data_IF_893729320982
#
_entry.id   IF_893729320982
#
_cell.length_a   1.000
_cell.length_b   1.000
_cell.length_c   1.000
_cell.angle_alpha   90.00
_cell.angle_beta   90.00
_cell.angle_gamma   90.00
#
_symmetry.space_group_name_H-M   'P 1'
#
loop_
_entity.id
_entity.type
_entity.pdbx_description
1 polymer ?
#
# COMPACT_ATOMS: atom_id res chain seq x y z
N UNK A 1 36.14 2.26 -29.87
CA UNK A 1 35.33 2.27 -31.15
C UNK A 1 34.05 1.45 -31.93
N UNK A 2 33.54 2.56 -32.38
CA UNK A 2 32.40 2.63 -33.09
C UNK A 2 32.46 1.38 -34.06
N UNK A 3 31.57 0.59 -33.73
CA UNK A 3 31.41 -0.97 -34.89
C UNK A 3 31.49 -0.12 -36.49
N UNK A 4 31.12 0.73 -36.98
CA UNK A 4 30.92 1.72 -38.31
C UNK A 4 32.88 2.13 -38.49
N UNK A 5 33.78 2.41 -37.59
CA UNK A 5 34.91 2.68 -37.95
C UNK A 5 35.77 1.14 -38.19
N UNK A 6 35.47 0.41 -38.02
CA UNK A 6 36.00 -0.80 -38.02
C UNK A 6 35.50 -1.28 -39.60
N UNK A 7 34.32 -1.21 -39.92
CA UNK A 7 34.01 -1.61 -40.99
C UNK A 7 34.36 -0.52 -42.61
N UNK A 8 34.44 0.23 -42.09
CA UNK A 8 35.22 1.22 -43.40
C UNK A 8 36.66 1.21 -43.36
N UNK A 9 37.24 0.82 -42.15
CA UNK A 9 38.81 1.01 -42.55
C UNK A 9 38.82 -0.38 -42.60
N UNK A 10 38.30 -1.71 -43.07
CA UNK A 10 38.12 -2.58 -43.68
C UNK A 10 37.89 -2.84 -45.24
N UNK A 11 37.23 -1.83 -45.18
CA UNK A 11 36.54 -1.97 -46.75
C UNK A 11 37.88 -0.50 -47.44
N UNK A 12 38.54 0.27 -46.84
CA UNK A 12 39.54 0.77 -47.44
C UNK A 12 40.87 0.17 -47.72
N UNK A 13 40.95 -0.78 -46.93
CA UNK A 13 42.16 -1.81 -47.09
C UNK A 13 42.03 -3.00 -48.44
N UNK A 14 40.75 -3.36 -48.06
CA UNK A 14 40.22 -4.13 -49.20
C UNK A 14 40.22 -3.67 -50.94
N UNK A 15 39.74 -2.22 -50.82
CA UNK A 15 40.11 -1.52 -51.87
C UNK A 15 41.46 -1.04 -52.74
N UNK A 16 42.40 -0.73 -51.21
CA UNK A 16 43.75 -0.83 -51.89
C UNK A 16 44.70 -1.84 -51.66
N UNK A 17 44.05 -3.44 -51.72
CA UNK A 17 44.45 -4.31 -52.40
C UNK A 17 43.99 -4.79 -53.64
N UNK A 18 42.54 -4.38 -53.73
CA UNK A 18 42.23 -4.52 -55.46
C UNK A 18 43.21 -3.45 -56.69
N UNK A 19 43.37 -2.41 -55.55
CA UNK A 19 44.17 -1.27 -57.06
C UNK A 19 45.56 -2.00 -57.21
N UNK A 20 46.67 -2.82 -56.23
CA UNK A 20 47.67 -3.20 -56.33
C UNK A 20 47.37 -4.53 -57.33
N UNK A 21 47.69 -4.29 -58.78
CA UNK A 21 47.88 -5.58 -59.77
C UNK A 21 47.46 -6.91 -59.28
N UNK A 22 46.59 -7.74 -59.75
CA UNK A 22 45.66 -8.87 -59.31
C UNK A 22 45.78 -10.07 -60.30
N UNK A 23 46.96 -10.28 -60.96
CA UNK A 23 46.99 -11.34 -61.90
C UNK A 23 46.89 -12.38 -61.58
N UNK A 24 46.79 -12.91 -60.15
CA UNK A 24 46.77 -14.17 -59.61
C UNK A 24 45.24 -14.75 -59.01
N UNK A 25 44.72 -15.82 -59.74
CA UNK A 25 43.28 -16.10 -59.55
C UNK A 25 43.15 -16.76 -58.00
N UNK A 26 44.35 -17.48 -57.43
CA UNK A 26 44.11 -17.32 -56.06
C UNK A 26 43.95 -16.42 -54.87
N UNK A 27 44.65 -15.31 -55.30
CA UNK A 27 44.37 -13.45 -54.38
C UNK A 27 43.10 -13.18 -55.04
N UNK A 28 42.28 -13.33 -55.95
CA UNK A 28 41.14 -13.04 -56.03
C UNK A 28 39.71 -14.10 -55.28
N UNK A 29 40.34 -15.10 -55.22
CA UNK A 29 39.39 -15.94 -54.04
C UNK A 29 39.31 -15.66 -52.64
N UNK A 30 40.98 -15.20 -52.25
CA UNK A 30 40.81 -14.86 -51.40
C UNK A 30 40.10 -13.22 -50.22
N UNK A 31 40.53 -12.97 -51.40
CA UNK A 31 39.68 -11.33 -52.06
C UNK A 31 37.89 -11.63 -51.45
N UNK A 32 37.66 -12.39 -52.13
CA UNK A 32 36.16 -12.16 -52.42
C UNK A 32 35.66 -13.17 -50.90
N UNK A 33 36.13 -13.84 -50.74
CA UNK A 33 36.04 -14.44 -48.86
C UNK A 33 36.12 -13.31 -48.13
N UNK A 34 37.06 -12.33 -47.94
CA UNK A 34 37.13 -11.42 -46.70
C UNK A 34 35.90 -10.52 -47.30
N UNK A 35 35.90 -10.38 -48.74
CA UNK A 35 34.23 -9.55 -48.96
C UNK A 35 32.95 -9.84 -47.95
N UNK A 36 32.76 -11.73 -47.95
CA UNK A 36 31.99 -12.21 -47.67
C UNK A 36 31.66 -11.96 -46.73
N UNK A 37 33.00 -12.41 -45.29
CA UNK A 37 33.14 -12.32 -44.28
C UNK A 37 32.93 -10.71 -43.81
N UNK A 38 33.44 -9.42 -44.73
CA UNK A 38 32.83 -8.50 -44.28
C UNK A 38 31.13 -7.86 -44.73
N UNK A 39 31.11 -8.65 -45.33
CA UNK A 39 29.23 -8.64 -45.42
C UNK A 39 28.43 -9.37 -44.39
N UNK A 40 29.19 -9.99 -44.22
CA UNK A 40 28.03 -10.78 -43.04
C UNK A 40 28.90 -10.16 -41.20
N UNK A 41 29.42 -9.97 -41.32
CA UNK A 41 29.83 -8.93 -40.53
C UNK A 41 29.01 -7.54 -40.08
N UNK A 42 28.64 -7.04 -41.26
CA UNK A 42 27.55 -5.93 -41.40
C UNK A 42 26.30 -6.70 -41.07
N UNK A 43 26.36 -7.31 -41.36
CA UNK A 43 24.30 -8.11 -41.25
C UNK A 43 24.38 -8.47 -39.70
N UNK A 44 25.62 -9.17 -39.07
CA UNK A 44 25.91 -9.67 -37.85
C UNK A 44 25.65 -7.52 -36.70
N UNK A 45 26.40 -7.16 -36.73
CA UNK A 45 26.67 -6.20 -36.12
C UNK A 45 25.33 -5.48 -36.32
N UNK A 46 24.85 -5.25 -37.44
CA UNK A 46 23.68 -4.29 -37.37
C UNK A 46 22.28 -4.64 -36.88
N UNK A 47 22.08 -6.64 -36.34
CA UNK A 47 21.32 -7.31 -36.01
C UNK A 47 21.23 -7.30 -34.13
N UNK A 48 22.78 -7.02 -33.57
CA UNK A 48 22.75 -7.03 -32.71
C UNK A 48 22.52 -5.35 -32.15
N UNK A 49 23.26 -4.62 -32.88
CA UNK A 49 22.76 -3.04 -32.51
C UNK A 49 21.42 -3.08 -32.39
N UNK A 50 20.71 -3.67 -32.96
CA UNK A 50 19.01 -3.38 -33.33
C UNK A 50 18.13 -4.30 -32.03
N UNK A 51 19.05 -5.36 -31.89
CA UNK A 51 18.60 -6.23 -30.34
C UNK A 51 18.73 -5.46 -29.03
N UNK A 52 20.02 -4.64 -29.09
CA UNK A 52 19.83 -4.01 -28.09
C UNK A 52 19.37 -3.18 -28.02
N UNK A 53 18.85 -1.97 -28.93
CA UNK A 53 18.29 -0.68 -28.98
C UNK A 53 17.15 -1.30 -28.59
N UNK A 54 16.57 -1.95 -29.00
CA UNK A 54 15.03 -2.53 -28.56
C UNK A 54 14.86 -3.14 -27.10
N UNK A 55 16.07 -3.62 -26.68
CA UNK A 55 16.06 -4.52 -24.92
C UNK A 55 15.84 -2.75 -24.20
N UNK A 56 16.96 -1.80 -24.27
CA UNK A 56 17.10 -0.11 -23.87
C UNK A 56 15.54 -0.16 -24.25
N UNK A 57 14.74 -0.18 -25.01
CA UNK A 57 13.40 0.46 -25.35
C UNK A 57 12.43 -0.56 -24.45
N UNK A 58 12.61 -1.15 -24.21
CA UNK A 58 11.89 -2.24 -23.49
C UNK A 58 12.26 -2.02 -21.79
N UNK A 59 13.48 -1.73 -21.67
CA UNK A 59 13.39 -1.26 -20.01
C UNK A 59 13.22 -0.04 -19.69
N UNK A 60 13.35 0.83 -20.87
CA UNK A 60 13.04 1.76 -20.30
C UNK A 60 11.49 2.65 -20.45
N UNK A 61 10.59 1.38 -21.10
CA UNK A 61 9.26 1.76 -21.18
C UNK A 61 9.26 0.71 -19.61
N UNK A 62 9.61 -0.36 -20.10
CA UNK A 62 9.27 -0.72 -17.85
C UNK A 62 9.36 -0.09 -16.93
N UNK A 63 10.74 0.47 -16.53
CA UNK A 63 10.56 2.44 -15.57
C UNK A 63 9.73 2.63 -15.87
N UNK A 64 9.45 3.65 -16.91
CA UNK A 64 8.36 4.49 -17.27
C UNK A 64 6.94 4.14 -16.83
N UNK A 65 6.80 2.96 -16.90
CA UNK A 65 4.85 2.08 -16.39
C UNK A 65 5.50 2.22 -14.97
N UNK A 66 6.47 1.11 -14.34
CA UNK A 66 6.49 1.53 -12.90
C UNK A 66 6.85 2.87 -12.13
N UNK A 67 7.24 3.59 -13.03
CA UNK A 67 7.19 5.12 -12.31
C UNK A 67 5.91 5.44 -11.90
N UNK A 68 5.17 5.36 -13.41
CA UNK A 68 3.53 6.02 -12.97
C UNK A 68 2.81 5.15 -12.36
N UNK A 69 3.18 3.72 -11.91
CA UNK A 69 2.43 2.97 -10.95
C UNK A 69 2.73 3.47 -9.64
N UNK A 70 3.53 3.82 -9.24
CA UNK A 70 4.51 4.47 -8.16
C UNK A 70 3.90 5.55 -7.77
N UNK A 71 3.39 6.31 -9.24
CA UNK A 71 3.56 7.65 -9.05
C UNK A 71 1.56 7.76 -8.33
N UNK A 72 0.65 6.74 -8.78
CA UNK A 72 -0.66 6.43 -8.84
C UNK A 72 -0.90 5.96 -7.36
N UNK A 73 0.27 5.21 -6.40
CA UNK A 73 0.54 5.31 -5.38
C UNK A 73 0.61 6.50 -4.09
N UNK A 74 0.56 7.35 -5.01
CA UNK A 74 1.12 8.77 -4.36
C UNK A 74 1.73 9.14 -2.98
N UNK A 75 2.88 8.71 -2.61
CA UNK A 75 3.99 8.18 -2.14
C UNK A 75 3.78 9.72 -1.11
N UNK A 76 3.57 11.37 -1.70
CA UNK A 76 3.35 12.04 -0.92
C UNK A 76 2.58 12.57 -0.07
N UNK A 77 1.35 11.97 -0.67
CA UNK A 77 -0.13 12.24 -0.12
C UNK A 77 -0.13 11.46 1.35
N UNK A 78 0.30 9.84 1.05
CA UNK A 78 0.63 9.17 2.20
C UNK A 78 1.42 9.88 3.62
N UNK A 79 2.61 10.21 2.37
CA UNK A 79 3.34 11.58 3.92
C UNK A 79 2.67 11.96 4.63
N UNK A 80 1.70 13.40 3.76
CA UNK A 80 1.22 14.78 3.91
C UNK A 80 0.31 14.88 5.14
N UNK A 81 -0.89 13.37 4.52
CA UNK A 81 -2.04 13.70 4.84
C UNK A 81 -2.85 11.95 5.64
N UNK A 82 -2.12 11.38 5.02
CA UNK A 82 -3.11 10.02 5.70
C UNK A 82 -2.62 9.22 6.81
N UNK A 83 -1.13 9.22 7.00
CA UNK A 83 -0.36 9.03 8.03
C UNK A 83 -0.70 9.97 9.23
N UNK A 84 -0.75 11.35 9.24
CA UNK A 84 -0.47 12.01 10.32
C UNK A 84 -2.25 11.71 11.46
N UNK A 85 -2.88 11.42 9.91
CA UNK A 85 -4.60 11.38 10.27
C UNK A 85 -4.49 9.74 11.21
N UNK A 86 -3.54 9.06 10.79
CA UNK A 86 -3.79 7.52 11.45
C UNK A 86 -2.99 7.74 12.63
N UNK A 87 -1.87 8.16 12.93
CA UNK A 87 -1.42 8.45 13.48
C UNK A 87 -2.13 9.21 14.81
N UNK A 88 -2.92 10.45 14.52
CA UNK A 88 -4.03 10.93 15.33
C UNK A 88 -5.28 10.11 15.73
N UNK A 89 -5.66 9.12 15.16
CA UNK A 89 -6.35 8.10 15.05
C UNK A 89 -5.99 6.76 16.54
N UNK A 90 -4.85 6.79 16.13
CA UNK A 90 -3.80 6.02 17.35
C UNK A 90 -3.38 6.61 18.61
N UNK A 91 -3.10 7.24 18.76
CA UNK A 91 -3.56 8.95 19.97
C UNK A 91 -4.73 8.49 20.52
N UNK A 92 -5.26 8.70 19.71
CA UNK A 92 -7.13 8.44 20.62
C UNK A 92 -6.75 6.98 21.25
N UNK A 93 -6.72 5.95 20.06
CA UNK A 93 -6.67 4.18 21.07
C UNK A 93 -5.80 4.05 22.16
N UNK A 94 -4.47 4.85 22.11
CA UNK A 94 -4.08 5.29 23.28
C UNK A 94 -4.65 6.08 24.60
N UNK A 95 -5.08 7.34 23.96
CA UNK A 95 -5.48 7.84 25.15
C UNK A 95 -7.04 7.10 25.76
N UNK A 96 -7.47 6.01 24.48
CA UNK A 96 -8.81 5.18 25.24
C UNK A 96 -8.36 4.40 26.16
N UNK A 97 -7.30 3.90 26.30
CA UNK A 97 -6.30 2.81 27.24
C UNK A 97 -5.97 3.27 28.40
N UNK A 98 -5.19 4.49 28.15
CA UNK A 98 -4.74 5.51 29.53
C UNK A 98 -6.47 5.49 30.40
N UNK A 99 -7.49 6.01 29.77
CA UNK A 99 -8.58 5.81 29.98
C UNK A 99 -9.61 4.77 31.10
N UNK A 100 -9.15 3.69 30.34
CA UNK A 100 -9.32 2.60 30.74
C UNK A 100 -8.97 1.75 31.77
N UNK A 101 -7.31 2.48 31.91
CA UNK A 101 -6.73 2.36 32.68
C UNK A 101 -6.89 3.01 34.27
N UNK A 102 -7.20 3.97 34.15
CA UNK A 102 -7.64 5.04 35.41
C UNK A 102 -8.77 5.08 35.77
N UNK A 103 -10.08 4.44 35.04
CA UNK A 103 -11.01 3.96 35.48
C UNK A 103 -10.88 2.64 35.99
N UNK A 104 -9.99 1.72 35.94
CA UNK A 104 -9.71 0.27 36.65
C UNK A 104 -8.99 0.58 37.94
N UNK A 105 -8.30 1.93 37.82
CA UNK A 105 -7.60 1.69 39.02
C UNK A 105 -8.35 2.64 39.90
N UNK A 106 -9.67 3.67 39.59
CA UNK A 106 -10.52 4.15 40.41
C UNK A 106 -11.48 3.36 41.32
N UNK A 107 -11.93 2.08 40.26
CA UNK A 107 -12.92 1.10 40.37
C UNK A 107 -12.09 0.43 41.97
N UNK A 108 -10.54 0.09 42.15
CA UNK A 108 -10.14 -1.02 42.80
C UNK A 108 -9.43 -0.11 44.03
N UNK A 109 -9.50 1.49 44.01
CA UNK A 109 -9.96 2.16 44.91
C UNK A 109 -10.93 2.08 45.57
N UNK A 110 -12.07 2.26 44.81
CA UNK A 110 -13.70 2.00 45.50
C UNK A 110 -14.16 0.79 45.99
N UNK A 111 -13.34 0.21 45.63
CA UNK A 111 -13.21 -1.08 46.74
C UNK A 111 -12.40 -1.52 48.12
N UNK A 112 -11.34 -0.52 47.82
CA UNK A 112 -10.37 -0.37 49.31
C UNK A 112 -10.73 0.29 50.58
N UNK A 113 -12.02 1.29 49.62
CA UNK A 113 -12.45 2.64 51.02
C UNK A 113 -13.97 1.80 51.03
N UNK A 114 -14.30 0.82 50.30
CA UNK A 114 -15.62 0.68 50.96
C UNK A 114 -15.89 0.07 51.87
N UNK A 115 -17.01 0.40 52.93
CA UNK A 115 -17.31 0.24 53.93
C UNK A 115 -17.94 -0.93 54.37
N UNK A 116 -17.06 -2.10 54.91
CA UNK A 116 -17.62 -3.52 54.94
C UNK A 116 -18.05 -3.34 56.38
N UNK A 117 -19.41 -2.53 57.06
CA UNK A 117 -19.58 -2.73 58.06
C UNK A 117 -21.01 -3.75 57.53
N UNK A 118 -21.61 -3.51 56.10
CA UNK A 118 -22.80 -4.20 55.86
C UNK A 118 -22.17 -5.35 54.86
N UNK A 119 -22.43 -6.52 55.20
CA UNK A 119 -21.43 -7.07 54.22
C UNK A 119 -22.47 -7.51 52.68
N UNK A 120 -23.72 -7.44 52.97
CA UNK A 120 -24.75 -7.52 52.07
C UNK A 120 -24.56 -6.33 50.84
N UNK A 121 -24.47 -5.01 50.80
CA UNK A 121 -24.10 -3.85 50.24
C UNK A 121 -22.72 -3.67 49.91
N UNK A 122 -21.64 -4.45 50.66
CA UNK A 122 -20.41 -3.97 50.31
C UNK A 122 -19.86 -5.66 49.33
N UNK A 123 -20.71 -6.47 49.03
CA UNK A 123 -20.95 -7.66 48.15
C UNK A 123 -21.18 -6.93 47.11
N UNK A 124 -22.00 -6.85 46.99
CA UNK A 124 -23.52 -6.08 45.72
C UNK A 124 -22.06 -4.41 45.52
N UNK A 125 -21.43 -3.93 45.52
CA UNK A 125 -20.43 -2.86 45.43
C UNK A 125 -19.46 -3.81 44.77
N UNK A 126 -18.33 -4.76 45.13
CA UNK A 126 -17.62 -5.50 45.00
C UNK A 126 -17.92 -6.44 43.54
N UNK A 127 -19.17 -7.18 43.76
CA UNK A 127 -19.50 -7.62 42.52
C UNK A 127 -19.15 -6.39 40.84
N UNK A 128 -20.05 -5.54 41.41
CA UNK A 128 -20.23 -4.28 40.29
C UNK A 128 -18.85 -4.16 39.73
N UNK A 129 -17.95 -3.64 40.58
CA UNK A 129 -17.08 -3.16 40.45
C UNK A 129 -15.89 -4.02 39.37
N UNK A 130 -16.11 -5.31 40.16
CA UNK A 130 -15.30 -6.40 39.29
C UNK A 130 -15.55 -6.62 37.99
N UNK A 131 -17.22 -6.92 37.96
CA UNK A 131 -18.02 -6.63 36.22
C UNK A 131 -17.55 -5.59 35.60
N UNK A 132 -17.33 -4.25 36.19
CA UNK A 132 -16.80 -3.16 35.06
C UNK A 132 -15.30 -3.34 34.85
N UNK A 133 -14.66 -4.05 35.85
CA UNK A 133 -13.06 -4.14 35.59
C UNK A 133 -12.49 -5.24 34.89
N UNK A 134 -13.52 -6.16 34.88
CA UNK A 134 -13.50 -7.17 33.69
C UNK A 134 -13.87 -6.86 32.10
N UNK A 135 -14.94 -5.98 31.53
CA UNK A 135 -15.04 -5.21 30.90
C UNK A 135 -14.46 -4.38 30.14
N UNK A 136 -13.80 -3.53 31.02
CA UNK A 136 -12.92 -2.83 31.12
C UNK A 136 -11.09 -3.47 30.21
N UNK A 137 -10.99 -4.60 30.91
CA UNK A 137 -9.78 -5.22 30.77
C UNK A 137 -9.87 -5.60 29.61
N UNK A 138 -11.07 -6.81 28.85
CA UNK A 138 -11.49 -7.25 27.68
C UNK A 138 -10.66 -6.57 26.34
N UNK A 139 -11.25 -5.32 26.62
CA UNK A 139 -11.03 -4.10 25.38
C UNK A 139 -9.77 -3.64 25.26
N UNK A 140 -8.86 -3.68 26.47
CA UNK A 140 -7.75 -2.44 26.73
C UNK A 140 -6.62 -3.96 25.94
N UNK A 141 -6.61 -5.25 26.26
CA UNK A 141 -5.31 -5.79 25.81
C UNK A 141 -5.48 -6.01 24.90
N UNK A 142 -6.12 -6.58 23.71
CA UNK A 142 -6.38 -7.12 22.55
C UNK A 142 -6.11 -5.80 21.46
N UNK A 143 -6.85 -4.55 21.92
CA UNK A 143 -7.03 -3.70 20.83
C UNK A 143 -5.33 -3.23 20.73
N UNK A 144 -5.28 -2.52 22.15
CA UNK A 144 -3.67 -1.92 22.12
C UNK A 144 -2.61 -2.68 21.49
N UNK A 145 -2.63 -3.81 21.38
CA UNK A 145 -1.31 -4.48 20.68
C UNK A 145 -1.76 -4.87 19.92
N UNK A 146 -2.90 -4.97 18.95
CA UNK A 146 -2.71 -5.22 17.47
C UNK A 146 -2.95 -4.11 16.98
N UNK A 147 -3.52 -3.05 17.64
CA UNK A 147 -3.19 -1.76 16.66
C UNK A 147 -1.70 -0.76 16.93
N UNK A 148 -1.14 -1.42 17.84
CA UNK A 148 0.71 -1.07 17.56
C UNK A 148 1.71 -1.70 16.94
N UNK A 149 1.14 -3.03 16.56
CA UNK A 149 1.48 -4.46 15.39
C UNK A 149 1.07 -3.71 14.27
N UNK A 150 0.01 -3.54 13.52
CA UNK A 150 -0.35 -2.78 12.79
C UNK A 150 0.41 -1.51 12.12
N UNK A 151 0.53 -0.48 12.93
CA UNK A 151 0.97 0.48 12.43
C UNK A 151 2.54 0.74 12.18
N UNK A 152 3.05 -0.06 13.10
CA UNK A 152 4.68 -0.27 12.90
C UNK A 152 5.17 -0.87 11.98
N UNK A 153 4.16 -1.92 11.28
CA UNK A 153 4.13 -2.23 9.81
C UNK A 153 4.09 -1.47 9.07
N UNK A 154 2.38 -0.43 9.09
CA UNK A 154 2.37 1.22 8.38
C UNK A 154 3.75 1.72 8.11
N UNK A 155 4.26 2.12 9.17
CA UNK A 155 5.66 2.99 8.86
C UNK A 155 6.43 2.51 8.58
N UNK A 156 6.79 1.20 8.77
CA UNK A 156 7.83 0.90 8.14
C UNK A 156 8.01 0.55 6.39
N UNK A 157 6.29 0.44 6.12
CA UNK A 157 5.71 0.27 4.84
C UNK A 157 5.97 1.70 3.94
N UNK A 158 5.69 2.46 5.09
CA UNK A 158 5.88 4.09 4.14
C UNK A 158 7.45 4.45 4.31
N UNK A 159 8.60 4.31 4.91
CA UNK A 159 9.49 4.39 4.96
C UNK A 159 10.30 3.98 3.49
N UNK A 160 9.86 2.55 3.42
CA UNK A 160 10.25 1.95 2.05
C UNK A 160 9.84 2.57 1.13
N UNK A 161 8.39 2.99 1.08
CA UNK A 161 7.59 3.70 -0.50
C UNK A 161 8.63 4.92 -0.66
N UNK A 162 8.41 6.01 0.62
CA UNK A 162 8.85 7.14 0.28
C UNK A 162 10.48 7.28 0.02
N UNK A 163 11.65 6.38 0.71
CA UNK A 163 13.08 6.14 0.16
C UNK A 163 13.00 5.82 -1.22
N UNK A 164 11.91 5.33 -1.96
CA UNK A 164 11.92 4.20 -2.95
C UNK A 164 11.29 5.70 -4.41
N UNK A 165 10.73 6.26 -3.82
CA UNK A 165 9.91 7.43 -4.68
C UNK A 165 10.98 8.29 -4.66
N UNK A 166 11.65 8.73 -3.80
CA UNK A 166 13.26 9.72 -3.53
C UNK A 166 14.22 9.03 -4.54
N UNK A 167 14.40 7.96 -4.69
CA UNK A 167 15.34 7.48 -5.69
C UNK A 167 15.06 7.28 -6.70
N UNK A 168 13.91 7.19 -7.08
CA UNK A 168 13.38 6.99 -8.86
C UNK A 168 12.04 8.14 -9.26
N UNK A 169 12.86 9.72 -8.61
CA UNK A 169 12.31 11.07 -9.15
C UNK A 169 11.07 10.80 -9.66
N UNK A 170 10.08 10.30 -8.62
CA UNK A 170 8.61 10.20 -8.73
C UNK A 170 7.83 11.12 -8.31
N UNK A 171 7.30 11.99 -8.88
CA UNK A 171 6.41 12.90 -8.27
C UNK A 171 4.80 12.45 -8.48
N UNK A 172 4.14 12.92 -7.43
CA UNK A 172 2.61 12.54 -7.42
C UNK A 172 1.53 12.52 -8.33
N UNK A 173 0.88 11.92 -8.78
CA UNK A 173 -0.23 11.89 -9.65
C UNK A 173 -1.39 13.11 -9.19
N UNK A 174 -1.50 13.76 -9.92
CA UNK A 174 -2.61 14.99 -10.01
C UNK A 174 -3.69 14.24 -9.28
N UNK A 175 -4.50 14.26 -8.08
CA UNK A 175 -5.64 14.34 -7.35
C UNK A 175 -7.17 14.46 -8.21
N UNK A 176 -7.65 13.40 -8.27
CA UNK A 176 -9.06 13.14 -8.40
C UNK A 176 -9.83 12.34 -7.19
N UNK A 177 -9.86 12.68 -6.22
CA UNK A 177 -10.51 11.98 -5.29
C UNK A 177 -11.88 10.53 -6.10
N UNK A 178 -11.28 9.67 -6.23
CA UNK A 178 -11.88 8.45 -6.65
C UNK A 178 -13.52 8.15 -6.13
N UNK A 179 -14.47 8.12 -6.55
CA UNK A 179 -16.17 7.69 -5.93
C UNK A 179 -16.22 6.99 -4.64
N UNK A 180 -15.24 5.66 -4.92
CA UNK A 180 -15.07 4.86 -3.61
C UNK A 180 -14.59 5.57 -2.50
N UNK A 181 -13.57 6.28 -2.66
CA UNK A 181 -12.72 7.16 -1.51
C UNK A 181 -14.05 8.45 -0.82
N UNK A 182 -14.60 8.99 -2.06
CA UNK A 182 -15.45 9.94 -1.66
C UNK A 182 -16.67 9.40 -0.62
N UNK A 183 -17.17 8.17 -1.52
CA UNK A 183 -17.98 7.22 -0.87
C UNK A 183 -17.44 6.92 0.78
N UNK A 184 -16.18 6.43 0.58
CA UNK A 184 -15.45 5.80 2.29
C UNK A 184 -15.48 7.06 3.24
N UNK A 185 -14.68 8.11 2.57
CA UNK A 185 -15.24 9.72 3.49
C UNK A 185 -16.24 9.73 4.41
N UNK A 186 -17.26 9.82 3.60
CA UNK A 186 -18.56 9.99 3.64
C UNK A 186 -19.40 8.97 4.11
N UNK A 187 -18.94 7.92 4.33
CA UNK A 187 -19.16 6.45 5.21
C UNK A 187 -18.60 6.24 6.11
N UNK A 188 -17.59 6.66 6.46
CA UNK A 188 -16.80 6.60 7.40
C UNK A 188 -17.52 7.03 9.05
N UNK A 189 -18.84 6.13 9.59
CA UNK A 189 -19.54 6.23 10.14
C UNK A 189 -18.53 6.16 11.39
N UNK A 190 -18.37 7.69 11.85
CA UNK A 190 -17.23 7.98 13.49
C UNK A 190 -18.21 6.81 14.22
N UNK A 191 -16.75 6.28 14.58
CA UNK A 191 -16.77 5.79 15.60
C UNK A 191 -16.77 6.80 16.95
N UNK A 192 -17.09 5.90 18.38
CA UNK A 192 -17.35 6.87 19.41
C UNK A 192 -16.83 7.94 19.28
N UNK A 193 -16.96 8.80 18.95
CA UNK A 193 -16.72 10.10 18.89
C UNK A 193 -15.37 10.19 19.96
N UNK A 194 -14.29 10.67 19.58
CA UNK A 194 -13.71 11.53 21.04
C UNK A 194 -13.78 12.98 20.82
N UNK A 195 -14.58 12.68 22.16
CA UNK A 195 -15.05 14.23 22.58
C UNK A 195 -16.62 14.79 22.05
N UNK A 196 -16.82 13.92 21.12
CA UNK A 196 -18.45 13.91 20.60
C UNK A 196 -19.61 13.48 21.91
N UNK A 197 -21.36 14.15 21.50
CA UNK A 197 -22.04 14.09 22.50
C UNK A 197 -22.36 12.34 22.82
N UNK A 198 -22.03 12.00 23.90
CA UNK A 198 -22.66 10.59 23.37
C UNK A 198 -24.43 10.64 23.15
N UNK A 199 -24.22 9.42 21.54
CA UNK A 199 -25.20 9.13 21.29
C UNK A 199 -26.00 8.49 22.53
N UNK A 200 -27.07 8.98 23.49
CA UNK A 200 -27.88 8.93 24.00
C UNK A 200 -29.30 7.76 23.57
N UNK A 201 -28.75 6.84 24.84
CA UNK A 201 -29.91 5.45 24.34
C UNK A 201 -31.16 5.37 24.00
N UNK A 202 -31.61 6.95 24.09
CA UNK A 202 -33.30 7.25 23.41
C UNK A 202 -32.89 7.23 22.07
N UNK A 203 -31.79 7.55 21.90
CA UNK A 203 -31.70 7.91 20.04
C UNK A 203 -31.37 6.85 19.47
N UNK A 204 -30.74 5.95 20.30
CA UNK A 204 -30.76 4.57 19.60
C UNK A 204 -31.89 3.82 19.74
N UNK A 205 -32.92 3.38 20.83
CA UNK A 205 -34.10 3.13 20.52
C UNK A 205 -34.46 3.67 19.60
N UNK A 206 -34.85 4.79 19.59
CA UNK A 206 -35.93 5.57 18.26
C UNK A 206 -35.38 5.47 17.09
N UNK A 207 -33.99 4.53 16.47
CA UNK A 207 -33.36 4.19 15.68
C UNK A 207 -34.14 2.65 15.48
N UNK A 208 -34.23 1.80 16.50
CA UNK A 208 -35.02 0.41 16.25
C UNK A 208 -36.30 0.77 16.35
N UNK A 209 -37.05 2.06 16.86
CA UNK A 209 -38.85 1.68 16.83
C UNK A 209 -38.79 2.12 15.46
N UNK A 210 -38.03 2.85 14.49
CA UNK A 210 -38.20 2.95 13.53
C UNK A 210 -38.73 2.05 12.59
N UNK A 211 -39.83 1.87 12.19
CA UNK A 211 -39.76 0.05 11.47
C UNK A 211 -39.66 -0.74 11.74
N UNK A 212 -40.35 -1.24 12.67
CA UNK A 212 -41.17 -3.00 12.88
C UNK A 212 -42.84 -2.30 13.11
N UNK A 213 -43.35 -2.03 11.90
CA UNK A 213 -44.61 -2.27 11.58
C UNK A 213 -44.73 -3.46 11.69
N UNK A 214 -45.18 -4.58 12.52
CA UNK A 214 -46.07 -5.68 12.37
C UNK A 214 -46.56 -5.94 10.51
N UNK A 215 -46.28 -6.05 9.87
CA UNK A 215 -46.90 -6.09 8.26
C UNK A 215 -46.15 -7.77 7.72
N UNK A 216 -46.70 -8.38 8.81
CA UNK A 216 -46.63 -10.09 8.27
C UNK A 216 -45.83 -10.07 7.53
N UNK A 217 -44.51 -10.61 7.95
CA UNK A 217 -43.43 -11.61 7.11
C UNK A 217 -43.99 -12.70 7.37
N UNK A 218 -45.15 -13.15 6.02
CA UNK A 218 -45.61 -14.38 6.76
C UNK A 218 -44.43 -15.49 6.66
N UNK A 219 -44.79 -16.70 7.19
CA UNK A 219 -43.93 -17.92 7.16
C UNK A 219 -43.66 -18.82 5.57
N UNK A 220 -44.75 -18.28 4.65
CA UNK A 220 -44.60 -18.35 3.53
C UNK A 220 -43.32 -17.32 2.83
N UNK A 221 -43.18 -16.11 3.10
CA UNK A 221 -42.25 -15.51 2.27
C UNK A 221 -41.13 -15.82 2.66
N UNK A 222 -40.83 -16.23 3.69
CA UNK A 222 -39.39 -17.08 4.33
C UNK A 222 -39.33 -18.48 3.76
N UNK A 223 -40.16 -19.01 3.12
CA UNK A 223 -39.78 -20.59 2.33
C UNK A 223 -39.93 -20.19 1.15
N UNK A 224 -40.31 -19.07 0.47
CA UNK A 224 -39.97 -18.90 -0.81
C UNK A 224 -38.45 -18.33 -1.31
N UNK A 225 -37.51 -18.05 0.09
CA UNK A 225 -36.29 -17.41 -0.29
C UNK A 225 -35.35 -18.51 -0.09
N UNK A 226 -35.45 -19.47 0.31
CA UNK A 226 -34.56 -21.23 0.22
C UNK A 226 -34.83 -21.94 -0.70
N UNK A 227 -35.97 -21.67 -1.94
CA UNK A 227 -36.05 -22.60 -3.21
C UNK A 227 -35.08 -21.98 -4.46
#
# INVERSE_FOLDING_TARGET
MPAFDVANRIRDALDDIKAADLDDPRLMEVLSLAENLVETMKIFFGSIDHSVIDEFQHIAQYINRTREEIAALRPNDIHGSRIPTAGAELEAVVGDTERATENIMTLAEDIMAADASDPVAYKEKVDNAMMQMIEACSFQDITGQRVSKVVATLSHIEERVSRFAEVMGVLDAESEETDKEKWQNENLLNGPQLDGPATGQEAIDALFDGETSEAALGQDDIDNLFD
#
